data_IF_833983400453
#
_entry.id   IF_833983400453
#
_cell.length_a   1.000
_cell.length_b   1.000
_cell.length_c   1.000
_cell.angle_alpha   90.00
_cell.angle_beta   90.00
_cell.angle_gamma   90.00
#
_symmetry.space_group_name_H-M   'P 1'
#
loop_
_entity.id
_entity.type
_entity.pdbx_description
1 polymer ?
#
# COMPACT_ATOMS: atom_id res chain seq x y z
N UNK A 1 -52.28 0.33 24.82
CA UNK A 1 -51.07 1.06 25.34
C UNK A 1 -49.94 0.88 24.66
N UNK A 2 -49.47 1.81 24.00
CA UNK A 2 -48.34 1.41 23.04
C UNK A 2 -47.19 2.75 23.34
N UNK A 3 -45.94 2.11 23.51
CA UNK A 3 -44.51 2.73 23.38
C UNK A 3 -43.44 1.62 24.15
N UNK A 4 -41.83 2.24 23.42
CA UNK A 4 -41.39 2.72 22.21
C UNK A 4 -40.55 1.64 21.41
N UNK A 5 -40.62 2.22 20.23
CA UNK A 5 -39.70 1.25 19.19
C UNK A 5 -38.07 2.64 19.80
N UNK A 6 -37.22 1.68 19.71
CA UNK A 6 -35.87 1.92 19.49
C UNK A 6 -35.63 2.87 18.27
N UNK A 7 -34.80 4.22 18.34
CA UNK A 7 -34.15 4.82 17.27
C UNK A 7 -33.18 4.53 17.08
N UNK A 8 -32.57 3.50 16.19
CA UNK A 8 -31.28 3.65 15.74
C UNK A 8 -30.72 5.48 15.08
N UNK A 9 -30.31 6.00 15.99
CA UNK A 9 -29.58 6.95 15.43
C UNK A 9 -28.25 6.59 14.78
N UNK A 10 -28.29 6.60 13.20
CA UNK A 10 -27.30 6.48 12.32
C UNK A 10 -26.18 8.02 12.35
N UNK A 11 -25.03 8.13 13.33
CA UNK A 11 -24.33 8.74 12.79
C UNK A 11 -23.72 8.89 11.78
N UNK A 12 -23.31 10.17 10.80
CA UNK A 12 -22.62 10.69 10.17
C UNK A 12 -20.90 10.62 10.25
N UNK A 13 -20.24 9.43 9.83
CA UNK A 13 -18.94 9.22 9.74
C UNK A 13 -18.33 11.14 9.47
N UNK A 14 -17.15 10.91 10.60
CA UNK A 14 -16.19 12.04 10.70
C UNK A 14 -16.33 13.06 9.04
N UNK A 15 -15.80 13.92 8.26
CA UNK A 15 -14.87 14.39 7.29
C UNK A 15 -13.53 13.87 7.23
N UNK A 16 -12.96 12.98 7.09
CA UNK A 16 -11.43 12.48 6.81
C UNK A 16 -11.08 13.73 5.90
N UNK A 17 -10.49 14.90 6.35
CA UNK A 17 -9.27 15.40 5.25
C UNK A 17 -8.22 15.02 5.56
N UNK A 18 -7.81 14.34 4.25
CA UNK A 18 -6.03 14.18 4.10
C UNK A 18 -5.33 15.72 4.43
N UNK A 19 -4.20 15.20 5.05
CA UNK A 19 -3.27 16.35 5.27
C UNK A 19 -2.72 17.00 3.96
N UNK A 20 -2.95 18.36 4.02
CA UNK A 20 -2.86 19.11 2.90
C UNK A 20 -1.17 19.10 2.79
N UNK A 21 -0.26 18.83 3.22
CA UNK A 21 1.04 19.07 3.36
C UNK A 21 1.62 18.12 2.05
N UNK A 22 1.13 17.01 1.57
CA UNK A 22 1.64 16.12 0.46
C UNK A 22 0.94 16.40 -0.89
N UNK A 23 -0.37 17.35 -1.29
CA UNK A 23 -0.66 17.09 -1.98
C UNK A 23 0.39 19.27 -2.79
N UNK A 24 0.72 19.51 -1.79
CA UNK A 24 1.71 20.44 -1.65
C UNK A 24 2.56 20.46 -2.64
N UNK A 25 3.42 19.17 -1.87
CA UNK A 25 4.90 18.85 -2.17
C UNK A 25 4.89 17.98 -4.06
N UNK A 26 4.38 17.55 -3.96
CA UNK A 26 3.80 17.18 -5.40
C UNK A 26 3.25 18.28 -6.36
N UNK A 27 2.46 18.96 -6.08
CA UNK A 27 1.96 19.94 -6.66
C UNK A 27 3.15 20.90 -6.70
N UNK A 28 4.05 21.70 -5.74
CA UNK A 28 5.29 22.15 -5.77
C UNK A 28 6.60 21.97 -6.60
N UNK A 29 6.57 20.03 -7.13
CA UNK A 29 7.23 19.32 -7.79
C UNK A 29 6.95 19.66 -9.32
N UNK A 30 5.68 19.38 -9.33
CA UNK A 30 5.26 19.52 -10.43
C UNK A 30 5.16 20.52 -11.04
N UNK A 31 4.90 22.10 -9.94
CA UNK A 31 4.82 23.42 -10.50
C UNK A 31 6.92 23.74 -10.76
N UNK A 32 7.54 22.92 -10.53
CA UNK A 32 8.85 23.47 -10.47
C UNK A 32 9.29 22.78 -11.99
N UNK A 33 8.82 21.96 -12.16
CA UNK A 33 9.01 21.00 -13.90
C UNK A 33 8.40 21.56 -14.19
N UNK A 34 7.38 22.45 -14.20
CA UNK A 34 6.38 22.86 -15.11
C UNK A 34 7.20 24.57 -15.73
N UNK A 35 8.07 24.68 -14.46
CA UNK A 35 9.06 25.94 -14.39
C UNK A 35 10.34 25.46 -14.82
N UNK A 36 10.57 24.49 -15.77
CA UNK A 36 12.12 24.25 -16.03
C UNK A 36 12.94 24.48 -14.96
N UNK A 37 12.82 23.96 -13.87
CA UNK A 37 14.05 23.58 -13.37
C UNK A 37 14.66 22.26 -13.16
N UNK A 38 15.77 22.22 -13.46
CA UNK A 38 16.54 20.60 -13.20
C UNK A 38 16.59 20.40 -11.74
N UNK A 39 15.58 19.29 -11.25
CA UNK A 39 15.49 19.02 -9.90
C UNK A 39 16.98 17.54 -10.18
N UNK A 40 17.39 17.72 -9.25
CA UNK A 40 18.28 16.72 -9.73
C UNK A 40 18.04 15.41 -9.20
N UNK A 41 17.64 13.89 -10.12
CA UNK A 41 17.67 12.68 -10.04
C UNK A 41 18.08 12.21 -8.48
N UNK A 42 18.62 12.20 -7.53
CA UNK A 42 19.73 11.98 -6.49
C UNK A 42 19.51 13.36 -5.14
N UNK A 43 18.29 12.57 -4.48
CA UNK A 43 18.34 13.49 -2.74
C UNK A 43 19.08 12.22 -2.55
N UNK A 44 20.80 13.14 -2.52
CA UNK A 44 21.91 12.53 -1.36
C UNK A 44 21.21 12.68 0.17
N UNK A 45 21.02 12.03 1.00
CA UNK A 45 20.97 12.46 2.56
C UNK A 45 22.20 13.87 2.90
N UNK A 46 21.83 14.13 3.79
CA UNK A 46 23.34 15.20 4.20
C UNK A 46 23.84 14.76 4.73
N UNK A 47 25.68 15.14 4.15
CA UNK A 47 26.69 14.92 5.10
C UNK A 47 26.67 14.57 5.93
N UNK A 48 26.83 14.00 7.01
CA UNK A 48 27.56 13.78 8.28
C UNK A 48 29.48 14.28 8.00
N UNK A 49 28.69 16.00 8.48
CA UNK A 49 30.02 16.59 8.99
C UNK A 49 30.96 15.79 10.25
N UNK A 50 31.80 15.18 9.47
CA UNK A 50 32.80 14.36 10.33
C UNK A 50 34.20 15.69 10.63
N UNK A 51 33.80 15.92 12.10
CA UNK A 51 35.12 17.14 12.33
C UNK A 51 34.35 17.47 13.98
N UNK A 52 34.93 16.19 14.66
CA UNK A 52 35.68 16.91 15.80
C UNK A 52 36.59 15.50 15.99
N UNK A 53 38.32 15.43 16.10
CA UNK A 53 39.53 14.85 16.82
C UNK A 53 38.94 14.63 18.19
N UNK A 54 39.07 13.45 18.93
CA UNK A 54 39.72 13.41 20.19
C UNK A 54 40.80 13.24 20.60
N UNK A 55 41.22 14.04 21.25
CA UNK A 55 42.63 13.95 21.87
C UNK A 55 43.37 12.57 22.29
N UNK A 56 44.57 12.60 21.58
CA UNK A 56 45.45 11.32 22.06
C UNK A 56 46.03 11.42 23.29
N UNK A 57 46.57 10.27 24.12
CA UNK A 57 46.45 9.89 25.70
C UNK A 57 48.27 10.01 25.55
N UNK A 58 48.59 10.24 26.81
CA UNK A 58 50.06 10.60 27.19
C UNK A 58 51.12 8.82 27.45
N UNK A 59 52.19 9.00 27.19
CA UNK A 59 52.96 8.09 27.46
C UNK A 59 52.79 7.45 28.45
N UNK A 60 53.07 6.05 28.87
CA UNK A 60 53.68 5.67 29.76
C UNK A 60 54.92 5.63 30.25
N UNK A 61 55.20 5.77 31.92
CA UNK A 61 56.15 6.14 32.61
C UNK A 61 56.53 4.49 33.43
N UNK A 62 57.67 3.82 33.85
CA UNK A 62 57.86 2.73 34.28
C UNK A 62 57.81 2.61 35.89
N UNK A 63 57.63 1.82 36.30
CA UNK A 63 57.60 0.58 37.22
C UNK A 63 57.66 0.61 39.20
N UNK A 64 56.62 -0.09 39.33
CA UNK A 64 57.63 -0.84 39.96
C UNK A 64 55.82 -2.33 40.81
N UNK A 65 56.31 -3.12 41.21
CA UNK A 65 55.47 -4.19 41.99
C UNK A 65 55.94 -4.09 43.55
N UNK A 66 55.24 -4.54 44.64
CA UNK A 66 55.50 -6.20 44.92
C UNK A 66 54.26 -7.04 45.55
N UNK A 67 54.00 -8.40 45.53
CA UNK A 67 54.22 -9.41 46.18
C UNK A 67 52.52 -9.79 46.18
N UNK A 68 52.27 -10.77 45.96
CA UNK A 68 51.09 -11.44 46.50
C UNK A 68 50.86 -12.80 45.68
N UNK A 69 50.92 -14.25 45.60
CA UNK A 69 51.15 -15.24 44.96
C UNK A 69 48.85 -15.62 45.00
N UNK A 70 48.61 -16.18 43.97
CA UNK A 70 47.94 -17.21 43.54
C UNK A 70 47.60 -17.43 42.18
N UNK A 71 48.14 -18.36 41.92
CA UNK A 71 47.47 -18.64 40.24
C UNK A 71 47.04 -20.37 40.44
N UNK A 72 46.46 -20.79 38.71
CA UNK A 72 45.87 -19.79 37.72
C UNK A 72 44.03 -20.62 37.43
N UNK A 73 43.76 -20.26 36.28
CA UNK A 73 43.63 -20.59 34.96
C UNK A 73 42.71 -19.98 34.16
N UNK A 74 43.27 -19.48 32.46
CA UNK A 74 42.32 -19.46 31.73
C UNK A 74 42.03 -17.50 31.46
N UNK A 75 42.77 -17.41 30.56
CA UNK A 75 42.80 -16.29 29.42
C UNK A 75 43.91 -16.90 28.14
N UNK A 76 43.29 -17.34 27.12
CA UNK A 76 44.08 -17.09 26.23
C UNK A 76 43.69 -15.86 25.67
N UNK A 77 44.52 -14.79 25.40
CA UNK A 77 44.14 -13.60 24.33
C UNK A 77 44.08 -13.69 23.49
N UNK A 78 42.87 -14.22 22.26
CA UNK A 78 42.27 -13.51 21.07
C UNK A 78 40.97 -12.48 21.33
N UNK A 79 41.11 -11.02 21.63
CA UNK A 79 40.53 -10.32 21.23
C UNK A 79 39.99 -10.08 20.18
N UNK A 80 39.16 -11.26 19.90
CA UNK A 80 38.14 -11.39 18.49
C UNK A 80 36.56 -10.88 19.17
N UNK A 81 36.51 -9.54 19.02
CA UNK A 81 34.97 -9.14 19.03
C UNK A 81 34.46 -10.02 17.97
N UNK A 82 33.40 -10.66 18.03
CA UNK A 82 33.24 -11.99 17.85
C UNK A 82 32.35 -10.70 16.52
N UNK A 83 32.80 -10.52 15.51
CA UNK A 83 31.59 -9.92 14.03
C UNK A 83 30.72 -10.84 14.18
N UNK A 84 29.45 -9.88 14.28
CA UNK A 84 27.77 -10.76 14.02
C UNK A 84 28.41 -10.84 12.74
N UNK A 85 27.95 -12.21 12.38
CA UNK A 85 27.47 -12.51 10.86
C UNK A 85 26.94 -11.31 10.04
N UNK A 86 27.74 -10.62 9.05
CA UNK A 86 27.09 -9.78 8.54
C UNK A 86 25.80 -10.38 7.86
N UNK A 87 24.42 -9.92 8.10
CA UNK A 87 23.17 -10.70 7.82
C UNK A 87 23.38 -9.25 6.18
N UNK A 88 23.41 -9.95 5.14
CA UNK A 88 23.61 -9.38 3.90
C UNK A 88 22.43 -8.89 3.56
N UNK A 89 21.57 -7.94 2.68
CA UNK A 89 20.38 -7.97 2.33
C UNK A 89 19.36 -9.00 2.18
N UNK A 90 18.39 -8.63 2.76
CA UNK A 90 17.36 -9.53 2.26
C UNK A 90 17.43 -10.12 0.96
N UNK A 91 17.51 -11.71 0.33
CA UNK A 91 17.32 -12.16 -0.34
C UNK A 91 16.01 -11.71 -1.46
N UNK A 92 16.43 -11.13 -2.67
CA UNK A 92 15.67 -10.39 -3.59
C UNK A 92 14.14 -10.81 -3.66
N UNK A 93 13.22 -10.29 -3.79
CA UNK A 93 11.77 -10.83 -2.95
C UNK A 93 11.14 -11.47 -3.74
N UNK A 94 11.92 -12.02 -5.29
CA UNK A 94 11.23 -12.84 -6.49
C UNK A 94 11.58 -13.77 -6.17
N UNK A 95 12.64 -13.90 -5.67
CA UNK A 95 13.19 -15.39 -5.07
C UNK A 95 12.46 -16.44 -4.83
N UNK A 96 11.30 -15.83 -3.46
CA UNK A 96 10.73 -17.16 -3.14
C UNK A 96 9.70 -16.76 -4.23
N UNK A 97 9.40 -18.45 -4.72
CA UNK A 97 7.78 -18.81 -5.06
C UNK A 97 6.49 -18.42 -4.32
N UNK A 98 5.39 -18.42 -4.50
CA UNK A 98 4.10 -18.44 -3.82
C UNK A 98 4.27 -19.30 -2.82
N UNK A 99 4.27 -18.64 -1.78
CA UNK A 99 3.72 -19.49 -0.17
C UNK A 99 3.27 -20.67 -0.57
N UNK A 100 3.30 -21.54 0.17
CA UNK A 100 3.01 -22.84 0.37
C UNK A 100 1.29 -22.61 1.08
N UNK A 101 0.55 -23.06 0.51
CA UNK A 101 -0.71 -23.01 0.89
C UNK A 101 -0.81 -23.57 2.35
N UNK A 102 -1.67 -22.69 2.83
CA UNK A 102 -1.36 -23.21 4.69
C UNK A 102 -2.52 -21.50 5.32
N UNK A 103 -2.39 -21.78 6.44
CA UNK A 103 -3.47 -20.67 6.99
C UNK A 103 -2.41 -20.33 8.29
N UNK A 104 -2.41 -19.15 8.84
CA UNK A 104 -1.42 -19.27 10.57
C UNK A 104 -2.26 -17.87 11.42
N UNK A 105 -2.16 -17.98 12.53
CA UNK A 105 -2.64 -17.03 13.29
C UNK A 105 -1.79 -15.80 13.10
N UNK A 106 -2.23 -14.83 12.74
CA UNK A 106 -1.24 -13.37 12.84
C UNK A 106 -1.51 -12.65 14.30
N UNK A 107 -2.66 -12.62 14.61
CA UNK A 107 -3.21 -11.85 15.91
C UNK A 107 -4.67 -12.82 16.60
N UNK A 108 -4.95 -12.95 17.67
CA UNK A 108 -5.64 -13.62 18.39
C UNK A 108 -7.01 -13.94 17.90
N UNK A 109 -7.39 -15.03 16.93
CA UNK A 109 -8.62 -14.72 16.04
C UNK A 109 -8.51 -14.20 14.97
N UNK A 110 -7.38 -13.63 14.40
CA UNK A 110 -7.27 -13.22 12.97
C UNK A 110 -5.85 -13.96 12.37
N UNK A 111 -6.29 -15.21 11.21
CA UNK A 111 -5.84 -15.67 10.36
C UNK A 111 -5.30 -15.27 9.07
N UNK A 112 -4.25 -15.25 8.33
CA UNK A 112 -3.40 -15.05 7.41
C UNK A 112 -3.65 -16.15 6.58
N UNK A 113 -4.92 -16.49 5.39
CA UNK A 113 -4.06 -17.62 4.47
C UNK A 113 -3.65 -17.21 3.10
N UNK A 114 -2.36 -18.43 3.02
CA UNK A 114 -1.55 -18.09 1.78
C UNK A 114 -1.42 -19.59 0.90
N UNK A 115 -1.51 -19.05 -0.55
CA UNK A 115 -0.84 -20.18 -1.26
C UNK A 115 -2.02 -20.43 -2.45
N UNK A 116 -3.09 -19.24 -2.24
CA UNK A 116 -4.22 -19.87 -3.38
C UNK A 116 -4.33 -18.78 -3.97
N UNK A 117 -3.25 -18.00 -4.76
CA UNK A 117 -3.27 -16.91 -5.44
C UNK A 117 -3.00 -15.56 -4.81
N UNK A 118 -3.26 -15.17 -3.88
CA UNK A 118 -3.13 -14.33 -3.02
C UNK A 118 -3.37 -14.24 -1.47
N UNK A 119 -3.02 -13.50 -0.47
CA UNK A 119 -3.50 -13.44 0.83
C UNK A 119 -4.74 -13.17 1.02
N UNK A 120 -5.41 -13.57 2.02
CA UNK A 120 -6.39 -13.52 2.56
C UNK A 120 -6.37 -13.28 4.08
N UNK A 121 -7.57 -13.11 4.86
CA UNK A 121 -7.72 -12.89 6.07
C UNK A 121 -9.18 -13.78 6.45
N UNK A 122 -8.83 -14.32 7.84
CA UNK A 122 -10.33 -14.72 8.62
C UNK A 122 -9.94 -14.16 10.03
N UNK A 123 -10.77 -13.78 10.12
CA UNK A 123 -11.31 -12.93 11.41
C UNK A 123 -12.47 -13.90 11.98
N UNK A 124 -11.89 -14.89 13.53
CA UNK A 124 -12.97 -15.66 13.91
C UNK A 124 -13.78 -14.94 15.07
N UNK A 125 -14.38 -15.13 15.31
CA UNK A 125 -15.03 -14.50 16.58
C UNK A 125 -16.59 -15.48 17.25
N UNK A 126 -16.78 -15.59 18.45
CA UNK A 126 -17.77 -15.77 18.73
C UNK A 126 -19.05 -16.30 18.00
N UNK A 127 -19.54 -15.63 16.90
CA UNK A 127 -20.54 -15.65 16.26
C UNK A 127 -20.35 -15.87 14.97
N UNK A 128 -19.23 -16.06 14.75
CA UNK A 128 -19.16 -16.25 13.43
C UNK A 128 -17.57 -15.86 12.89
N UNK A 129 -17.44 -15.94 11.58
CA UNK A 129 -16.28 -15.77 10.50
C UNK A 129 -16.80 -14.78 9.81
N UNK A 130 -15.70 -13.26 9.88
CA UNK A 130 -15.39 -12.41 8.30
C UNK A 130 -14.50 -13.11 7.81
N UNK A 131 -14.69 -13.35 6.39
CA UNK A 131 -13.08 -13.40 5.65
C UNK A 131 -12.89 -12.04 4.52
N UNK A 132 -11.38 -11.72 4.93
CA UNK A 132 -11.25 -10.67 3.29
C UNK A 132 -10.76 -11.06 2.26
N UNK A 133 -10.89 -10.80 0.83
CA UNK A 133 -9.40 -11.58 -0.03
C UNK A 133 -10.46 -11.27 -1.41
N UNK A 134 -9.54 -11.99 -2.12
CA UNK A 134 -10.52 -12.57 -3.35
C UNK A 134 -10.34 -13.76 -3.68
N UNK A 135 -11.29 -14.40 -4.38
CA UNK A 135 -11.68 -15.73 -3.78
C UNK A 135 -11.41 -16.11 -5.51
N UNK A 136 -10.54 -17.15 -5.79
CA UNK A 136 -9.71 -17.44 -6.55
C UNK A 136 -10.48 -18.82 -7.48
N UNK A 137 -10.16 -19.61 -8.35
CA UNK A 137 -10.91 -21.00 -8.53
C UNK A 137 -10.34 -21.90 -7.12
N UNK A 138 -9.69 -21.75 -6.42
CA UNK A 138 -9.65 -22.34 -5.26
C UNK A 138 -10.08 -22.21 -4.24
N UNK A 139 -11.64 -21.72 -4.20
CA UNK A 139 -12.85 -21.02 -3.70
C UNK A 139 -12.40 -22.30 -2.19
N UNK A 140 -13.35 -23.31 -2.95
CA UNK A 140 -13.61 -24.72 -1.71
C UNK A 140 -12.55 -25.50 -1.07
N UNK A 141 -11.09 -25.05 -1.47
CA UNK A 141 -9.43 -25.75 -0.77
C UNK A 141 -9.42 -24.13 0.24
N UNK A 142 -9.56 -23.24 -0.13
CA UNK A 142 -9.68 -22.09 0.95
C UNK A 142 -10.50 -21.96 2.05
N UNK A 143 -12.13 -22.49 1.66
CA UNK A 143 -13.15 -22.94 2.57
C UNK A 143 -12.43 -23.80 3.76
N UNK A 144 -11.96 -25.08 3.02
CA UNK A 144 -11.38 -26.42 3.68
C UNK A 144 -10.21 -25.61 4.33
N UNK A 145 -9.66 -24.71 4.17
CA UNK A 145 -8.45 -24.43 4.91
C UNK A 145 -8.84 -23.74 5.99
N UNK A 146 -9.53 -22.31 6.29
CA UNK A 146 -10.01 -21.64 7.08
C UNK A 146 -10.77 -22.61 7.97
N UNK A 147 -11.51 -23.64 7.72
CA UNK A 147 -12.86 -24.97 8.59
C UNK A 147 -11.43 -25.21 9.43
N UNK A 148 -10.39 -26.18 8.82
CA UNK A 148 -9.35 -25.71 9.94
C UNK A 148 -8.69 -25.50 11.25
N UNK A 149 -8.70 -24.47 11.13
CA UNK A 149 -8.50 -23.50 12.13
C UNK A 149 -10.08 -23.37 13.27
N UNK A 150 -11.18 -23.43 12.81
CA UNK A 150 -12.70 -23.14 13.35
C UNK A 150 -13.53 -23.72 13.03
N UNK A 151 -14.73 -24.19 13.86
CA UNK A 151 -15.87 -24.46 13.54
C UNK A 151 -16.99 -23.56 13.18
N UNK A 152 -16.61 -22.01 13.87
CA UNK A 152 -17.27 -21.09 13.29
C UNK A 152 -18.01 -20.88 12.18
N UNK A 153 -19.09 -20.48 11.25
CA UNK A 153 -19.75 -20.16 10.12
C UNK A 153 -18.99 -18.89 9.13
N UNK A 154 -18.94 -18.90 8.81
CA UNK A 154 -18.62 -17.97 7.99
C UNK A 154 -19.85 -16.93 7.32
N UNK A 155 -19.24 -15.71 7.96
CA UNK A 155 -21.09 -15.17 7.99
C UNK A 155 -20.98 -13.98 7.24
N UNK A 156 -19.38 -13.58 6.28
CA UNK A 156 -19.13 -12.21 5.27
C UNK A 156 -17.81 -12.70 5.09
N UNK A 157 -17.91 -12.47 3.60
CA UNK A 157 -17.24 -12.50 2.73
C UNK A 157 -17.01 -10.68 2.18
N UNK A 158 -15.60 -10.25 2.44
CA UNK A 158 -15.19 -8.98 2.16
C UNK A 158 -14.47 -9.04 0.49
N UNK A 159 -15.25 -8.86 -0.58
CA UNK A 159 -14.18 -8.97 -1.16
C UNK A 159 -13.76 -7.46 -1.61
N UNK A 160 -12.52 -7.30 -1.77
CA UNK A 160 -11.45 -6.00 -1.43
C UNK A 160 -11.47 -5.56 -3.02
N UNK A 161 -11.30 -5.99 -3.45
CA UNK A 161 -11.09 -5.78 -5.22
C UNK A 161 -12.05 -6.43 -6.51
N UNK A 162 -11.83 -6.10 -7.46
CA UNK A 162 -12.31 -6.65 -8.77
C UNK A 162 -11.79 -6.25 -9.78
N UNK A 163 -10.94 -7.98 -10.30
CA UNK A 163 -10.19 -7.55 -11.68
C UNK A 163 -11.16 -8.02 -12.92
N UNK A 164 -11.13 -7.99 -13.78
CA UNK A 164 -11.62 -8.13 -14.98
C UNK A 164 -12.22 -9.63 -14.85
N UNK A 165 -13.52 -10.16 -15.01
CA UNK A 165 -13.94 -11.32 -15.28
C UNK A 165 -15.01 -12.00 -14.31
N UNK A 166 -15.45 -12.92 -13.91
CA UNK A 166 -16.59 -13.14 -13.05
C UNK A 166 -15.92 -13.82 -11.74
N UNK A 167 -16.58 -13.03 -10.87
CA UNK A 167 -16.30 -13.59 -9.82
C UNK A 167 -16.22 -15.10 -9.43
N UNK A 168 -15.16 -15.98 -8.69
CA UNK A 168 -15.63 -16.79 -7.95
C UNK A 168 -16.64 -17.41 -7.15
N UNK A 169 -17.43 -18.40 -7.39
CA UNK A 169 -18.82 -18.68 -6.77
C UNK A 169 -18.19 -18.24 -5.13
N UNK A 170 -19.54 -18.23 -4.31
CA UNK A 170 -19.29 -18.84 -2.88
C UNK A 170 -19.00 -20.49 -2.98
N UNK A 171 -17.90 -21.04 -2.23
CA UNK A 171 -18.31 -22.61 -2.09
C UNK A 171 -19.42 -23.11 -0.99
N UNK A 172 -19.56 -23.77 -1.19
CA UNK A 172 -21.09 -24.59 -0.53
C UNK A 172 -21.28 -24.37 0.82
N UNK A 173 -19.91 -24.60 1.58
CA UNK A 173 -20.34 -24.25 3.25
C UNK A 173 -20.21 -22.48 3.92
N UNK A 174 -20.06 -21.79 2.54
CA UNK A 174 -20.54 -20.29 2.79
C UNK A 174 -21.48 -19.87 2.02
N UNK A 175 -22.72 -20.22 1.43
CA UNK A 175 -23.56 -20.14 0.53
C UNK A 175 -24.93 -18.71 1.17
N UNK A 176 -24.41 -19.00 2.59
CA UNK A 176 -25.41 -18.02 3.50
C UNK A 176 -24.80 -17.16 3.95
N UNK A 177 -23.14 -17.02 3.61
CA UNK A 177 -22.71 -15.71 3.69
C UNK A 177 -22.96 -14.60 2.96
N UNK A 178 -22.58 -13.49 3.54
CA UNK A 178 -22.90 -11.77 2.90
C UNK A 178 -22.07 -11.90 2.36
N UNK A 179 -22.15 -10.97 1.05
CA UNK A 179 -21.18 -10.84 0.10
C UNK A 179 -21.17 -9.54 0.19
N UNK A 180 -20.25 -8.72 0.67
CA UNK A 180 -19.39 -7.14 0.64
C UNK A 180 -18.46 -6.39 -0.24
N UNK A 181 -18.93 -5.76 -0.87
CA UNK A 181 -17.70 -5.37 -1.89
C UNK A 181 -18.01 -3.87 -2.30
N UNK A 182 -16.93 -3.04 -2.32
CA UNK A 182 -17.09 -1.64 -2.20
C UNK A 182 -18.09 -1.56 -3.85
N UNK A 183 -19.15 -0.74 -3.99
CA UNK A 183 -19.74 0.05 -4.87
C UNK A 183 -18.60 0.55 -6.02
N UNK A 184 -19.47 0.27 -7.31
CA UNK A 184 -18.26 0.99 -8.79
C UNK A 184 -18.52 2.16 -8.53
N UNK A 185 -17.65 3.04 -8.96
CA UNK A 185 -18.15 4.88 -8.83
C UNK A 185 -18.21 5.19 -10.35
N UNK A 186 -17.47 4.17 -10.94
CA UNK A 186 -17.65 4.25 -12.57
C UNK A 186 -18.32 3.27 -13.43
N UNK A 187 -18.86 4.00 -14.30
CA UNK A 187 -19.29 3.12 -15.41
C UNK A 187 -18.43 3.02 -15.96
N UNK A 188 -18.09 2.06 -16.47
CA UNK A 188 -16.82 1.25 -17.42
C UNK A 188 -17.69 2.07 -18.76
N UNK A 189 -16.41 2.18 -19.60
CA UNK A 189 -16.51 2.80 -21.20
C UNK A 189 -18.03 1.88 -21.99
N UNK A 190 -18.82 2.96 -22.16
CA UNK A 190 -19.76 2.09 -22.85
C UNK A 190 -19.27 0.81 -23.85
N UNK A 191 -20.01 -0.14 -23.67
CA UNK A 191 -19.33 -1.66 -24.22
C UNK A 191 -18.73 -2.45 -23.98
N UNK A 192 -17.64 -2.94 -22.82
CA UNK A 192 -17.43 -3.62 -22.19
C UNK A 192 -18.32 -4.49 -21.58
N UNK A 193 -18.13 -5.70 -21.32
CA UNK A 193 -19.55 -6.72 -21.09
C UNK A 193 -19.63 -6.98 -19.60
N UNK A 194 -18.25 -6.11 -18.99
CA UNK A 194 -17.96 -5.89 -18.12
C UNK A 194 -19.18 -5.05 -16.82
N UNK A 195 -19.61 -4.35 -17.85
CA UNK A 195 -20.55 -3.20 -17.20
C UNK A 195 -21.92 -3.09 -16.24
N UNK A 196 -22.02 -5.32 -16.73
CA UNK A 196 -23.31 -5.77 -16.26
C UNK A 196 -23.41 -6.98 -15.56
N UNK A 197 -22.15 -7.25 -14.73
CA UNK A 197 -22.45 -7.86 -13.29
C UNK A 197 -22.01 -7.77 -12.44
N UNK A 198 -22.82 -7.16 -11.11
CA UNK A 198 -22.38 -7.65 -9.88
C UNK A 198 -22.80 -9.14 -10.00
N UNK A 199 -22.16 -10.50 -9.62
CA UNK A 199 -22.70 -11.18 -9.00
C UNK A 199 -23.09 -10.48 -7.58
N UNK A 200 -24.50 -10.07 -7.28
CA UNK A 200 -24.68 -8.92 -6.46
C UNK A 200 -23.52 -8.94 -5.09
N UNK A 201 -23.17 -8.56 -4.63
CA UNK A 201 -22.77 -8.23 -3.26
C UNK A 201 -24.29 -7.97 -2.80
N UNK A 202 -24.28 -8.91 -1.63
CA UNK A 202 -25.26 -8.51 -0.77
C UNK A 202 -25.28 -7.30 -0.15
N UNK A 203 -24.51 -6.49 0.38
CA UNK A 203 -23.73 -5.22 0.34
C UNK A 203 -23.04 -4.65 -0.39
N UNK A 204 -23.22 -3.40 -0.58
CA UNK A 204 -22.22 -2.41 -1.56
C UNK A 204 -22.07 -1.18 -0.15
N UNK A 205 -20.72 -0.67 -0.70
CA UNK A 205 -20.53 1.11 -0.08
C UNK A 205 -19.32 1.80 -1.01
N UNK A 206 -19.51 2.99 -0.93
CA UNK A 206 -18.96 4.07 -1.40
C UNK A 206 -17.70 4.39 -1.04
N UNK A 207 -17.36 4.49 0.63
CA UNK A 207 -16.17 5.08 1.29
C UNK A 207 -16.04 4.62 2.21
N UNK A 208 -16.51 3.41 3.02
CA UNK A 208 -17.04 2.91 4.16
C UNK A 208 -17.69 2.11 4.68
N UNK A 209 -17.33 1.44 5.26
CA UNK A 209 -18.28 0.35 6.23
C UNK A 209 -17.78 -0.34 7.65
N UNK A 210 -18.80 -0.15 8.38
CA UNK A 210 -18.31 -1.14 9.59
C UNK A 210 -18.89 -2.19 9.60
N UNK A 211 -18.64 -3.53 10.00
CA UNK A 211 -19.03 -5.04 10.51
C UNK A 211 -19.29 -5.16 11.92
N UNK A 212 -19.44 -5.51 12.87
CA UNK A 212 -20.08 -6.08 14.13
C UNK A 212 -20.12 -7.43 14.11
N UNK A 213 -19.21 -8.30 14.22
CA UNK A 213 -19.73 -9.72 14.45
C UNK A 213 -18.58 -9.79 15.79
N UNK A 214 -19.67 -10.81 16.67
CA UNK A 214 -19.11 -11.50 17.95
C UNK A 214 -18.61 -10.83 18.94
N UNK A 215 -18.34 -9.26 18.84
CA UNK A 215 -17.65 -8.33 19.47
C UNK A 215 -16.60 -7.40 18.86
N UNK A 216 -16.07 -8.08 17.99
CA UNK A 216 -15.02 -7.77 16.77
C UNK A 216 -15.68 -6.31 16.20
N UNK A 217 -15.06 -5.14 15.84
CA UNK A 217 -14.92 -4.55 14.79
C UNK A 217 -14.20 -4.74 13.45
N UNK A 218 -14.85 -4.42 12.55
CA UNK A 218 -14.17 -5.11 10.99
C UNK A 218 -14.54 -3.85 10.36
N UNK A 219 -13.37 -2.62 9.65
CA UNK A 219 -13.44 -1.49 8.85
C UNK A 219 -13.22 -1.34 7.50
N UNK A 220 -14.03 -1.09 6.63
CA UNK A 220 -13.87 -1.42 5.03
C UNK A 220 -13.53 0.05 4.86
N UNK A 221 -12.25 0.54 4.13
CA UNK A 221 -11.94 1.79 3.70
C UNK A 221 -11.67 1.53 2.42
N UNK A 222 -12.59 2.65 1.16
CA UNK A 222 -13.06 2.57 0.24
C UNK A 222 -12.05 4.74 -0.20
N UNK A 223 -11.24 4.60 -0.48
CA UNK A 223 -10.44 6.21 -0.92
C UNK A 223 -10.61 6.55 -1.90
N UNK A 224 -10.27 5.87 -3.31
CA UNK A 224 -9.92 6.31 -4.37
C UNK A 224 -9.40 4.73 -5.34
N UNK A 225 -10.18 4.93 -6.34
CA UNK A 225 -9.52 4.27 -7.50
C UNK A 225 -8.01 4.04 -7.69
N UNK A 226 -7.10 2.93 -7.49
CA UNK A 226 -5.52 2.72 -6.54
C UNK A 226 -5.64 1.29 -7.86
N UNK A 227 -5.11 0.15 -7.70
CA UNK A 227 -5.16 -0.92 -8.24
C UNK A 227 -5.78 -1.40 -8.94
N UNK A 228 -7.43 -1.46 -8.27
CA UNK A 228 -8.35 -1.75 -9.69
C UNK A 228 -9.70 -0.19 -9.49
N UNK A 229 -10.81 -0.16 -9.95
CA UNK A 229 -11.75 0.97 -9.54
C UNK A 229 -12.06 0.41 -8.57
N UNK A 230 -12.39 -0.35 -7.84
CA UNK A 230 -12.90 -0.99 -6.48
C UNK A 230 -12.11 -1.63 -5.35
N UNK A 231 -11.14 -0.75 -4.75
CA UNK A 231 -9.95 -0.94 -4.04
C UNK A 231 -10.69 -1.20 -2.73
N UNK A 232 -10.10 -1.62 -2.01
CA UNK A 232 -11.12 -1.80 -0.47
C UNK A 232 -9.54 -2.18 0.91
N UNK A 233 -9.43 -1.21 1.85
CA UNK A 233 -8.51 -1.76 2.79
C UNK A 233 -9.26 -2.14 4.04
N UNK A 234 -8.90 -3.26 5.16
CA UNK A 234 -9.99 -3.43 5.46
C UNK A 234 -9.10 -4.07 7.17
N UNK A 235 -9.26 -2.64 8.09
CA UNK A 235 -9.29 -2.47 8.99
C UNK A 235 -9.43 -3.30 10.54
N UNK A 236 -8.63 -4.14 10.95
CA UNK A 236 -9.05 -4.54 12.62
C UNK A 236 -8.87 -3.86 13.68
N UNK A 237 -9.49 -2.30 14.35
CA UNK A 237 -9.00 -2.02 15.02
C UNK A 237 -8.91 -2.11 16.57
N UNK A 238 -9.32 -3.48 16.94
CA UNK A 238 -8.53 -3.78 17.83
C UNK A 238 -7.93 -4.37 18.30
N UNK A 239 -7.05 -5.14 16.92
CA UNK A 239 -6.01 -5.82 16.78
C UNK A 239 -4.73 -5.06 16.12
N UNK A 240 -5.07 -3.88 15.65
CA UNK A 240 -4.06 -2.26 15.21
C UNK A 240 -3.19 -3.40 13.66
N UNK A 241 -4.10 -4.31 13.14
CA UNK A 241 -3.81 -5.00 11.77
C UNK A 241 -4.59 -4.30 10.48
N UNK A 242 -3.71 -3.99 9.70
CA UNK A 242 -4.58 -4.16 8.26
C UNK A 242 -4.53 -4.75 7.18
N UNK A 243 -5.84 -5.26 6.67
CA UNK A 243 -5.31 -6.18 5.76
C UNK A 243 -5.46 -5.19 4.68
N UNK A 244 -4.51 -4.92 3.95
CA UNK A 244 -4.60 -4.48 2.60
C UNK A 244 -4.84 -4.61 1.06
N UNK A 245 -4.61 -6.27 1.12
CA UNK A 245 -4.66 -6.96 -0.27
C UNK A 245 -3.77 -6.18 -0.95
N UNK A 246 -4.33 -6.25 -2.67
CA UNK A 246 -3.50 -5.59 -3.83
C UNK A 246 -3.06 -3.77 -3.65
N UNK A 247 -3.22 -3.42 -2.96
CA UNK A 247 -2.75 -2.35 -2.32
C UNK A 247 -1.84 -2.17 -2.03
N UNK A 248 -1.23 -2.49 -1.19
CA UNK A 248 0.28 -2.82 -0.62
C UNK A 248 1.04 -4.43 -1.50
N UNK A 249 2.10 -4.50 -2.37
CA UNK A 249 2.22 -5.72 -2.85
C UNK A 249 3.96 -5.80 -2.40
N UNK A 250 4.87 -6.68 -2.70
CA UNK A 250 6.18 -6.95 -2.07
C UNK A 250 6.67 -6.20 -3.26
N UNK A 251 6.39 -6.38 -4.72
CA UNK A 251 6.67 -6.21 -5.64
C UNK A 251 6.70 -4.81 -6.62
N UNK A 252 6.76 -4.97 -7.72
CA UNK A 252 6.33 -3.75 -8.23
C UNK A 252 5.18 -3.16 -8.83
N UNK A 253 4.51 -2.48 -8.30
CA UNK A 253 3.09 -1.92 -8.75
C UNK A 253 2.60 -2.57 -9.64
N UNK A 254 1.45 -3.28 -9.69
CA UNK A 254 0.01 -3.32 -11.03
C UNK A 254 -1.36 -2.99 -10.81
N UNK A 255 -1.25 -1.78 -12.05
CA UNK A 255 -2.53 -1.21 -11.97
C UNK A 255 -3.12 -1.78 -13.21
N UNK A 256 -4.50 -1.92 -12.63
CA UNK A 256 -5.26 -2.93 -13.64
C UNK A 256 -6.32 -1.39 -14.25
N UNK A 257 -5.45 -0.73 -15.47
CA UNK A 257 -6.52 -0.12 -16.17
C UNK A 257 -7.72 -0.71 -16.44
N UNK A 258 -8.00 -1.52 -17.24
CA UNK A 258 -9.15 -2.44 -17.84
C UNK A 258 -10.07 -2.33 -16.56
N UNK A 259 -9.80 -2.46 -15.49
CA UNK A 259 -10.81 -2.57 -14.37
C UNK A 259 -11.00 -1.61 -13.25
N UNK A 260 -10.46 -0.26 -14.28
CA UNK A 260 -10.84 1.07 -13.41
C UNK A 260 -9.91 1.59 -12.82
N UNK A 261 -8.58 0.50 -11.92
CA UNK A 261 -7.16 1.36 -11.64
C UNK A 261 -6.86 2.34 -12.17
N UNK A 262 -6.25 3.43 -11.15
CA UNK A 262 -4.90 5.03 -11.45
C UNK A 262 -4.50 5.16 -10.68
N UNK A 263 -3.25 5.71 -11.35
CA UNK A 263 -2.17 6.00 -10.54
C UNK A 263 -1.99 6.92 -10.01
N UNK A 264 -2.68 8.30 -10.56
CA UNK A 264 -2.99 8.93 -9.04
C UNK A 264 -3.56 8.66 -7.61
N UNK A 265 -4.83 8.25 -8.13
CA UNK A 265 -5.99 7.52 -6.86
C UNK A 265 -5.13 6.50 -6.04
N UNK A 266 -4.09 5.67 -6.75
CA UNK A 266 -3.23 4.60 -5.42
C UNK A 266 -2.29 5.78 -4.61
N UNK A 267 -2.15 6.92 -5.02
CA UNK A 267 -1.39 7.65 -3.70
C UNK A 267 -2.03 8.11 -2.88
N UNK A 268 -3.14 8.49 -3.29
CA UNK A 268 -4.17 9.05 -2.47
C UNK A 268 -4.68 8.28 -1.56
N UNK A 269 -5.13 6.71 -1.99
CA UNK A 269 -5.60 5.50 -1.34
C UNK A 269 -4.03 5.13 -0.30
N UNK A 270 -2.90 5.18 -0.54
CA UNK A 270 -1.75 5.01 0.24
C UNK A 270 -1.76 5.97 1.28
N UNK A 271 -1.94 7.22 1.52
CA UNK A 271 -1.62 8.13 2.12
C UNK A 271 -2.90 8.13 2.89
N UNK A 272 -4.23 7.70 2.62
CA UNK A 272 -5.61 7.84 3.19
C UNK A 272 -5.06 6.24 4.38
N UNK A 273 -4.54 5.09 3.67
CA UNK A 273 -4.13 3.63 4.54
C UNK A 273 -3.50 4.60 5.62
N UNK A 274 -2.06 4.98 5.03
CA UNK A 274 -1.09 5.64 6.28
C UNK A 274 -1.74 6.69 7.65
N UNK A 275 -2.99 6.87 7.61
CA UNK A 275 -3.40 7.76 8.27
C UNK A 275 -4.46 6.71 9.10
N UNK A 276 -4.76 5.64 8.67
CA UNK A 276 -5.26 4.84 9.73
C UNK A 276 -4.42 4.57 11.07
N UNK A 277 -4.97 4.28 11.81
CA UNK A 277 -4.34 3.55 12.49
C UNK A 277 -3.97 1.87 13.08
N UNK A 278 -2.47 1.40 12.47
CA UNK A 278 -2.59 0.08 12.44
C UNK A 278 -0.66 0.00 13.14
N UNK A 279 -0.83 -1.05 13.20
CA UNK A 279 1.20 -0.96 13.26
C UNK A 279 1.69 -2.42 11.85
N UNK A 280 0.70 -3.55 11.54
CA UNK A 280 1.01 -4.55 10.80
C UNK A 280 0.21 -4.46 10.03
N UNK A 281 0.65 -5.08 8.48
CA UNK A 281 -0.24 -4.97 7.44
C UNK A 281 0.19 -6.42 6.62
N UNK A 282 -1.23 -6.53 6.29
CA UNK A 282 -1.13 -8.07 5.37
C UNK A 282 -1.24 -7.48 3.86
N UNK A 283 -0.39 -7.43 3.49
CA UNK A 283 -0.54 -7.46 1.63
C UNK A 283 -0.98 -8.62 0.96
N UNK A 284 -1.61 -8.15 -0.16
CA UNK A 284 -1.69 -9.31 -1.62
C UNK A 284 -0.95 -10.24 -1.83
N UNK A 285 0.29 -10.18 -1.00
CA UNK A 285 1.19 -11.39 -1.45
C UNK A 285 2.37 -10.73 -0.57
N UNK A 286 2.96 -12.11 -0.44
CA UNK A 286 3.99 -12.01 0.63
C UNK A 286 3.58 -11.98 2.57
N UNK A 287 4.84 -12.16 3.62
CA UNK A 287 4.74 -11.91 4.73
C UNK A 287 4.05 -10.61 5.21
N UNK A 288 3.90 -10.37 6.24
CA UNK A 288 2.80 -9.13 6.66
C UNK A 288 3.95 -7.91 7.29
N UNK A 289 3.50 -6.95 7.30
CA UNK A 289 4.63 -5.87 7.07
C UNK A 289 4.57 -4.51 8.45
N UNK A 290 5.21 -4.30 8.47
CA UNK A 290 4.99 -2.88 9.04
C UNK A 290 4.47 -1.67 8.86
N UNK A 291 3.81 -0.33 9.74
CA UNK A 291 3.54 0.75 8.85
C UNK A 291 4.37 1.22 8.03
N UNK A 292 5.42 1.15 8.29
CA UNK A 292 6.40 1.97 7.79
C UNK A 292 7.12 1.28 6.46
N UNK A 293 6.47 -0.06 6.16
CA UNK A 293 7.14 -0.66 4.94
C UNK A 293 6.05 -0.44 3.73
N UNK A 294 5.06 0.31 4.56
CA UNK A 294 3.39 0.88 3.71
C UNK A 294 3.98 1.71 3.25
N UNK A 295 4.71 2.68 3.70
CA UNK A 295 5.14 4.16 3.93
C UNK A 295 6.22 3.91 2.84
N UNK A 296 7.17 2.80 3.04
CA UNK A 296 8.49 3.09 1.84
C UNK A 296 7.59 2.35 0.36
N UNK A 297 6.62 1.53 0.96
CA UNK A 297 5.73 1.46 -0.75
C UNK A 297 5.37 2.76 -1.76
N UNK A 298 4.49 3.21 -0.26
CA UNK A 298 4.33 4.65 -1.09
C UNK A 298 5.04 5.54 -1.56
N UNK A 299 6.15 5.87 -1.10
CA UNK A 299 7.49 6.33 -1.41
C UNK A 299 8.09 6.64 -2.86
N UNK A 300 8.19 4.75 -3.01
CA UNK A 300 8.91 4.23 -4.22
C UNK A 300 7.95 4.56 -5.32
N UNK A 301 6.28 4.81 -4.77
CA UNK A 301 5.42 4.51 -5.87
C UNK A 301 5.22 6.26 -6.18
N UNK A 302 5.47 6.37 -5.36
CA UNK A 302 5.56 8.50 -5.99
C UNK A 302 6.79 8.76 -6.55
N UNK A 303 7.97 8.05 -6.45
CA UNK A 303 8.91 8.39 -7.06
C UNK A 303 9.00 7.99 -8.63
N UNK A 304 8.26 6.57 -8.63
CA UNK A 304 8.52 6.18 -9.75
C UNK A 304 7.59 7.32 -11.26
N UNK A 305 6.33 7.25 -10.55
CA UNK A 305 5.49 8.54 -11.35
C UNK A 305 6.04 10.05 -11.13
N UNK A 306 6.88 10.35 -10.43
CA UNK A 306 7.48 11.60 -10.61
C UNK A 306 8.65 11.42 -11.99
N UNK A 307 9.32 10.08 -11.47
CA UNK A 307 10.26 10.20 -12.20
C UNK A 307 10.05 9.65 -14.13
N UNK A 308 8.65 9.47 -14.27
CA UNK A 308 7.86 9.14 -15.47
C UNK A 308 7.29 10.46 -15.81
N UNK A 309 6.64 11.08 -14.68
CA UNK A 309 6.51 12.75 -15.67
C UNK A 309 7.52 13.66 -16.00
N UNK A 310 8.92 13.50 -15.14
CA UNK A 310 9.89 14.21 -15.45
C UNK A 310 10.77 13.56 -17.35
N UNK A 311 9.96 12.20 -17.74
CA UNK A 311 10.11 12.05 -18.73
C UNK A 311 9.57 13.17 -19.80
N UNK A 312 8.49 12.94 -19.66
CA UNK A 312 7.06 13.16 -20.78
C UNK A 312 7.58 14.82 -20.49
N UNK A 313 7.93 15.71 -19.33
CA UNK A 313 8.52 16.99 -19.48
C UNK A 313 9.36 17.43 -20.24
N UNK A 314 10.50 16.36 -20.13
CA UNK A 314 11.33 16.58 -21.36
C UNK A 314 11.40 15.63 -23.14
N UNK A 315 9.79 15.26 -23.21
CA UNK A 315 9.40 15.29 -24.42
C UNK A 315 9.89 14.09 -25.08
N UNK A 316 9.50 12.86 -24.04
CA UNK A 316 10.47 11.88 -24.16
C UNK A 316 8.82 10.66 -24.32
N UNK A 317 8.52 9.94 -25.06
CA UNK A 317 7.90 9.32 -26.06
C UNK A 317 7.27 8.30 -25.19
N UNK A 318 6.12 7.85 -25.22
CA UNK A 318 5.70 6.30 -24.17
C UNK A 318 5.94 5.15 -24.66
N UNK A 319 6.66 4.93 -25.59
CA UNK A 319 7.71 3.70 -26.01
C UNK A 319 9.00 3.84 -25.97
N UNK A 320 10.00 4.42 -25.48
CA UNK A 320 10.84 4.91 -24.95
C UNK A 320 11.14 5.19 -23.52
N UNK A 321 9.69 5.29 -23.35
CA UNK A 321 10.25 5.87 -21.60
C UNK A 321 10.35 4.88 -20.78
N UNK A 322 9.86 3.32 -21.18
CA UNK A 322 9.83 2.34 -20.59
C UNK A 322 11.18 2.05 -19.94
N UNK A 323 12.11 2.39 -21.15
CA UNK A 323 13.77 1.90 -21.41
C UNK A 323 14.58 2.88 -20.39
N UNK A 324 13.86 3.95 -20.39
CA UNK A 324 14.55 5.44 -19.75
C UNK A 324 14.03 5.39 -18.60
N UNK A 325 13.08 4.96 -17.62
CA UNK A 325 12.52 5.01 -16.48
C UNK A 325 13.60 4.26 -15.70
N UNK A 326 14.36 4.81 -14.56
CA UNK A 326 15.15 4.10 -13.71
C UNK A 326 14.39 3.79 -12.41
N UNK A 327 14.65 2.77 -11.83
CA UNK A 327 13.82 2.22 -10.78
C UNK A 327 14.88 1.20 -10.20
N UNK A 328 15.76 1.22 -10.53
CA UNK A 328 17.20 0.23 -9.81
C UNK A 328 17.48 0.54 -8.41
N UNK A 329 17.10 2.00 -7.80
CA UNK A 329 17.12 2.26 -6.39
C UNK A 329 15.71 2.00 -6.17
N UNK A 330 14.67 1.82 -6.42
CA UNK A 330 13.54 1.09 -5.74
C UNK A 330 13.27 0.09 -5.53
N UNK A 331 14.32 -0.76 -5.67
CA UNK A 331 14.36 -2.11 -5.61
C UNK A 331 13.14 -2.64 -6.75
N UNK A 332 12.86 -2.26 -7.44
CA UNK A 332 11.44 -2.74 -8.96
C UNK A 332 12.16 -2.21 -9.95
N UNK A 333 12.79 -3.75 -10.14
CA UNK A 333 13.47 -3.92 -11.68
C UNK A 333 12.64 -4.13 -12.60
N UNK A 334 13.14 -3.31 -13.68
CA UNK A 334 11.96 -2.77 -14.48
C UNK A 334 11.99 -4.06 -15.69
N UNK A 335 11.34 -5.20 -15.44
CA UNK A 335 11.94 -6.44 -16.68
C UNK A 335 10.85 -6.46 -17.33
N UNK A 336 10.89 -6.09 -19.06
CA UNK A 336 9.76 -6.67 -19.91
C UNK A 336 8.89 -7.74 -19.67
N UNK A 337 7.90 -8.17 -20.16
CA UNK A 337 6.88 -9.40 -19.89
C UNK A 337 6.62 -9.62 -18.51
N UNK A 338 6.66 -8.35 -17.93
CA UNK A 338 6.35 -8.14 -16.99
C UNK A 338 4.86 -7.61 -15.95
N UNK A 339 3.92 -7.66 -15.38
CA UNK A 339 2.57 -6.86 -15.29
C UNK A 339 2.75 -5.50 -15.45
N UNK A 340 3.34 -4.71 -14.82
CA UNK A 340 3.82 -3.13 -14.93
C UNK A 340 4.49 -2.95 -16.11
N UNK A 341 5.36 -3.67 -16.78
CA UNK A 341 5.84 -3.18 -17.74
C UNK A 341 4.88 -3.53 -18.99
N UNK A 342 4.06 -4.65 -18.89
CA UNK A 342 2.78 -4.89 -19.88
C UNK A 342 1.89 -4.29 -20.37
N UNK A 343 1.09 -4.31 -19.05
CA UNK A 343 -0.33 -3.91 -18.49
C UNK A 343 -0.40 -2.40 -18.07
N UNK A 344 0.23 -2.10 -17.53
CA UNK A 344 0.28 -0.92 -16.67
C UNK A 344 1.00 0.14 -17.27
N UNK A 345 2.23 0.27 -17.28
CA UNK A 345 3.08 1.22 -17.67
C UNK A 345 2.31 2.37 -19.25
N UNK A 346 2.40 2.13 -19.83
CA UNK A 346 1.82 2.58 -21.25
C UNK A 346 0.84 3.81 -20.55
N UNK A 347 -0.55 3.13 -20.06
CA UNK A 347 -1.42 3.51 -19.51
C UNK A 347 -1.44 4.76 -18.06
N UNK A 348 -0.01 4.45 -17.65
CA UNK A 348 0.22 5.32 -16.92
C UNK A 348 1.17 6.48 -17.44
N UNK A 349 1.76 6.32 -18.30
CA UNK A 349 2.07 7.40 -19.05
C UNK A 349 1.08 7.87 -19.98
N UNK A 350 0.15 7.88 -20.51
CA UNK A 350 -0.77 8.53 -20.36
C UNK A 350 -1.90 9.30 -19.90
N UNK A 351 -1.78 8.50 -18.59
CA UNK A 351 -2.61 9.15 -17.47
C UNK A 351 -1.84 10.44 -16.99
N UNK A 352 0.11 10.15 -16.66
CA UNK A 352 0.44 11.90 -16.71
C UNK A 352 0.74 12.76 -17.75
N UNK A 353 0.34 12.49 -18.73
CA UNK A 353 0.38 13.06 -20.04
C UNK A 353 -0.73 14.01 -20.27
N UNK A 354 -1.86 13.02 -19.35
CA UNK A 354 -3.19 14.15 -19.18
C UNK A 354 -2.87 14.78 -17.92
N UNK A 355 -2.57 14.57 -16.85
CA UNK A 355 -2.34 15.07 -15.73
C UNK A 355 -1.51 16.59 -16.14
N UNK A 356 -0.19 16.31 -16.96
CA UNK A 356 0.58 17.44 -17.43
C UNK A 356 -0.09 18.39 -18.03
N UNK A 357 -1.03 18.01 -19.08
CA UNK A 357 -1.47 19.26 -19.43
C UNK A 357 -2.90 19.57 -18.50
N UNK A 358 -3.28 18.95 -17.73
CA UNK A 358 -3.90 19.74 -16.79
C UNK A 358 -3.32 20.57 -16.09
N UNK A 359 -2.28 20.62 -15.69
CA UNK A 359 -1.23 21.90 -14.59
C UNK A 359 -0.69 22.94 -15.83
N UNK A 360 -0.78 22.36 -16.68
CA UNK A 360 -0.49 23.43 -17.59
C UNK A 360 -1.78 24.51 -17.89
N UNK A 361 -2.74 24.09 -18.40
CA UNK A 361 -3.86 24.83 -18.50
C UNK A 361 -4.52 25.35 -16.85
N UNK A 362 -3.99 24.98 -15.61
CA UNK A 362 -4.42 25.82 -14.69
C UNK A 362 -3.47 26.82 -14.27
N UNK A 363 -2.01 26.16 -14.84
CA UNK A 363 -1.27 27.91 -14.76
C UNK A 363 -1.14 28.55 -15.87
N UNK A 364 -1.89 28.67 -16.87
CA UNK A 364 -2.24 29.65 -17.67
C UNK A 364 -3.29 30.76 -17.34
N UNK A 365 -4.84 29.92 -16.61
CA UNK A 365 -5.72 29.98 -15.96
C UNK A 365 -5.44 31.26 -14.80
N UNK A 366 -4.88 30.39 -13.92
CA UNK A 366 -3.90 31.50 -12.72
C UNK A 366 -2.81 32.99 -13.23
N UNK A 367 -1.86 32.56 -14.40
CA UNK A 367 -1.34 33.61 -14.66
C UNK A 367 -2.60 34.85 -15.69
N UNK A 368 -3.50 34.63 -16.24
CA UNK A 368 -4.76 35.51 -16.84
C UNK A 368 -5.40 35.59 -15.61
N UNK A 369 -5.68 35.41 -14.98
CA UNK A 369 -6.81 35.79 -13.42
C UNK A 369 -5.81 36.76 -12.57
N UNK A 370 -4.63 36.61 -12.23
CA UNK A 370 -3.80 37.96 -11.89
C UNK A 370 -3.14 38.81 -12.53
N UNK A 371 -3.24 39.00 -13.92
CA UNK A 371 -2.86 39.86 -15.28
C UNK A 371 -4.16 40.61 -15.04
N UNK A 372 -5.84 40.20 -14.71
CA UNK A 372 -7.15 40.41 -15.16
C UNK A 372 -7.09 41.45 -13.76
N UNK A 373 -7.03 40.84 -12.51
CA UNK A 373 -6.38 41.84 -11.12
C UNK A 373 -5.47 42.40 -11.06
N UNK A 374 -4.64 42.89 -11.94
CA UNK A 374 -3.09 44.07 -12.01
C UNK A 374 -4.34 45.30 -12.99
N UNK A 375 -4.88 44.78 -13.86
CA UNK A 375 -5.50 45.87 -14.35
C UNK A 375 -6.87 46.07 -14.38
N UNK A 376 -7.55 45.53 -13.12
CA UNK A 376 -8.52 46.10 -12.53
C UNK A 376 -7.76 47.00 -11.31
N UNK A 377 -6.83 46.53 -10.94
CA UNK A 377 -6.52 47.43 -9.37
C UNK A 377 -5.63 49.15 -10.38
N UNK A 378 -5.59 48.85 -11.59
CA UNK A 378 -5.14 50.26 -12.02
C UNK A 378 -5.95 50.85 -13.00
N UNK A 379 -7.66 50.50 -12.70
CA UNK A 379 -8.23 51.26 -13.06
C UNK A 379 -9.05 52.68 -11.91
N UNK A 380 -8.76 54.16 -12.77
CA UNK A 380 -8.49 55.55 -11.62
C UNK A 380 -10.03 55.28 -11.06
#
# INVERSE_FOLDING_TARGET
MSRPRSEHRNRPAGRFRAPAANRLAQAVCIALLAAGADVPLRAQPPAATAGAQAPSPPPADEVAAPDGAAQPTGVDAAGAVASAPFVGPPEPPWLYGPPAPGIEELAEGLYVVTGYGGNLVARVTPEGVVVAGELTAAADTIAATIAGATDQPVRYVLRTHQHDGEPAALPAPWRDARRVAPGRPVPLPHGSAASQRPEAADLTFTRGLSLFLGGAEVRLHHFAPAHTGSDTAVLFPDLGVLYAGDLVVRGMPFIDYAAGGGSRGWVETLDGILALEFETAVPGAGPALTKRDVQVFRDRFVTLRMRAMQLLYRGVAGEDALRLLETSDLDWPLVAGRPFAERSFAALYDELAVEREEARAADELARGTAEDEEEESDRP
#
